data_IF_854811294366
#
_entry.id   IF_854811294366
#
_cell.length_a   1.000
_cell.length_b   1.000
_cell.length_c   1.000
_cell.angle_alpha   90.00
_cell.angle_beta   90.00
_cell.angle_gamma   90.00
#
_symmetry.space_group_name_H-M   'P 1'
#
loop_
_entity.id
_entity.type
_entity.pdbx_description
1 polymer ?
#
# COMPACT_ATOMS: atom_id res chain seq x y z
N UNK A 1 5.74 -4.15 -31.02
CA UNK A 1 6.77 -4.89 -29.52
C UNK A 1 7.78 -4.56 -30.45
N UNK A 2 8.81 -3.48 -29.70
CA UNK A 2 10.47 -3.72 -30.33
C UNK A 2 11.36 -4.53 -30.26
N UNK A 3 12.08 -5.21 -31.19
CA UNK A 3 12.39 -6.35 -31.01
C UNK A 3 13.78 -6.55 -30.97
N UNK A 4 14.77 -7.58 -30.61
CA UNK A 4 15.81 -7.38 -29.85
C UNK A 4 16.84 -7.08 -31.17
N UNK A 5 16.33 -7.03 -32.16
CA UNK A 5 17.23 -7.48 -33.33
C UNK A 5 17.34 -5.79 -33.77
N UNK A 6 16.45 -4.91 -33.06
CA UNK A 6 16.37 -3.68 -33.32
C UNK A 6 17.74 -2.85 -32.79
N UNK A 7 18.31 -1.91 -33.54
CA UNK A 7 19.95 -1.38 -33.20
C UNK A 7 19.61 -0.24 -32.23
N UNK A 8 18.37 0.40 -32.73
CA UNK A 8 17.83 1.82 -31.86
C UNK A 8 17.62 1.32 -30.62
N UNK A 9 16.69 0.28 -30.16
CA UNK A 9 16.24 -0.59 -28.90
C UNK A 9 17.17 -1.08 -28.50
N UNK A 10 18.45 -1.66 -28.87
CA UNK A 10 19.56 -2.01 -28.15
C UNK A 10 20.50 -0.47 -27.53
N UNK A 11 20.65 0.39 -28.68
CA UNK A 11 21.59 1.83 -27.96
C UNK A 11 20.71 2.04 -26.68
N UNK A 12 19.04 1.95 -26.89
CA UNK A 12 18.13 2.67 -25.58
C UNK A 12 18.54 1.94 -24.48
N UNK A 13 18.64 0.50 -24.20
CA UNK A 13 18.63 -0.39 -23.19
C UNK A 13 19.82 -0.44 -22.83
N UNK A 14 21.36 -0.02 -23.66
CA UNK A 14 22.47 0.22 -22.94
C UNK A 14 22.47 1.58 -22.63
N UNK A 15 22.09 2.41 -22.95
CA UNK A 15 21.71 3.72 -22.17
C UNK A 15 21.43 3.80 -20.86
N UNK A 16 20.12 3.14 -20.53
CA UNK A 16 19.77 2.31 -19.04
C UNK A 16 20.15 1.91 -18.60
N UNK A 17 20.91 0.83 -18.90
CA UNK A 17 22.02 -0.27 -18.21
C UNK A 17 23.15 1.02 -17.36
N UNK A 18 23.75 1.61 -18.31
CA UNK A 18 24.77 2.72 -18.15
C UNK A 18 24.24 4.04 -16.99
N UNK A 19 23.11 4.08 -17.08
CA UNK A 19 22.58 4.90 -16.03
C UNK A 19 22.21 4.10 -14.86
N UNK A 20 21.74 2.59 -15.00
CA UNK A 20 21.49 1.91 -13.59
C UNK A 20 22.56 1.52 -12.73
N UNK A 21 23.87 1.44 -13.28
CA UNK A 21 24.93 1.55 -12.93
C UNK A 21 25.89 2.36 -12.12
N UNK A 22 25.89 3.47 -12.68
CA UNK A 22 26.56 4.81 -12.57
C UNK A 22 25.69 5.03 -11.09
N UNK A 23 24.39 4.76 -10.99
CA UNK A 23 23.58 4.92 -9.71
C UNK A 23 23.80 4.07 -8.73
N UNK A 24 24.11 3.27 -9.03
CA UNK A 24 25.26 2.34 -7.82
C UNK A 24 26.60 3.01 -7.65
N UNK A 25 27.24 4.09 -8.03
CA UNK A 25 28.44 4.44 -7.64
C UNK A 25 29.80 3.48 -8.21
N UNK A 26 28.98 2.26 -9.31
CA UNK A 26 30.16 1.29 -9.91
C UNK A 26 30.88 1.94 -11.31
N UNK A 27 32.21 1.66 -11.52
CA UNK A 27 32.84 2.20 -12.69
C UNK A 27 32.74 0.53 -13.31
N UNK A 28 32.92 0.82 -14.71
CA UNK A 28 33.35 -0.15 -15.86
C UNK A 28 33.83 -0.98 -15.31
N UNK A 29 34.87 -1.40 -14.77
CA UNK A 29 36.08 -2.71 -14.53
C UNK A 29 35.35 -3.12 -13.09
N UNK A 30 34.47 -2.50 -11.88
CA UNK A 30 33.42 -2.98 -10.82
C UNK A 30 32.14 -3.56 -11.17
N UNK A 31 31.51 -2.88 -12.16
CA UNK A 31 30.55 -3.68 -12.96
C UNK A 31 30.87 -5.14 -13.69
N UNK A 32 32.29 -5.25 -14.24
CA UNK A 32 32.89 -6.29 -14.89
C UNK A 32 32.96 -7.36 -14.18
N UNK A 33 33.77 -6.96 -13.03
CA UNK A 33 33.74 -8.15 -11.93
C UNK A 33 32.50 -8.57 -11.17
N UNK A 34 31.81 -7.59 -10.54
CA UNK A 34 29.99 -7.75 -10.39
C UNK A 34 29.64 -8.80 -11.32
N UNK A 35 29.85 -8.75 -12.30
CA UNK A 35 28.50 -9.37 -13.29
C UNK A 35 29.59 -10.81 -13.91
N UNK A 36 30.82 -10.62 -13.13
CA UNK A 36 31.65 -11.69 -13.64
C UNK A 36 31.97 -12.14 -15.58
N UNK A 37 32.07 -10.58 -16.02
CA UNK A 37 32.02 -10.65 -17.22
C UNK A 37 33.53 -9.82 -18.00
N UNK A 38 34.43 -9.96 -19.04
CA UNK A 38 35.30 -9.75 -19.44
C UNK A 38 34.94 -7.88 -20.00
N UNK A 39 35.70 -6.93 -19.09
CA UNK A 39 35.90 -5.53 -19.51
C UNK A 39 35.61 -4.82 -21.23
N UNK A 40 35.61 -6.01 -21.86
CA UNK A 40 35.14 -6.10 -23.40
C UNK A 40 34.27 -6.15 -23.71
N UNK A 41 33.32 -7.77 -23.20
CA UNK A 41 32.27 -8.00 -23.10
C UNK A 41 31.23 -6.52 -23.14
N UNK A 42 31.59 -5.92 -21.68
CA UNK A 42 30.63 -4.78 -20.74
C UNK A 42 30.50 -3.37 -21.55
N UNK A 43 31.85 -3.44 -22.39
CA UNK A 43 32.07 -2.41 -23.42
C UNK A 43 31.18 -2.56 -24.74
N UNK A 44 31.12 -3.56 -24.86
CA UNK A 44 30.33 -4.18 -25.98
C UNK A 44 28.67 -3.94 -26.28
N UNK A 45 28.13 -4.28 -24.54
CA UNK A 45 27.27 -3.97 -24.40
C UNK A 45 26.84 -2.57 -24.29
N UNK A 46 27.65 -2.15 -23.48
CA UNK A 46 27.54 -0.61 -23.73
C UNK A 46 27.32 0.19 -25.10
N UNK A 47 28.40 -0.17 -26.02
CA UNK A 47 28.18 0.31 -27.46
C UNK A 47 26.85 -0.53 -27.66
N UNK A 48 25.77 -0.93 -27.42
CA UNK A 48 24.44 -1.37 -28.27
C UNK A 48 24.85 -2.16 -29.32
N UNK A 49 26.43 -2.96 -29.32
CA UNK A 49 27.03 -4.11 -30.17
C UNK A 49 26.12 -5.60 -30.38
N UNK A 50 26.12 -5.77 -29.06
CA UNK A 50 25.64 -7.14 -28.39
C UNK A 50 24.44 -6.76 -27.85
N UNK A 51 23.59 -7.54 -27.27
CA UNK A 51 22.32 -7.18 -26.54
C UNK A 51 23.03 -7.38 -25.06
N UNK A 52 22.24 -7.07 -24.24
CA UNK A 52 22.08 -7.29 -22.69
C UNK A 52 21.49 -8.21 -22.73
N UNK A 53 22.73 -9.52 -21.89
CA UNK A 53 22.10 -10.68 -20.87
C UNK A 53 20.84 -9.99 -19.97
N UNK A 54 19.58 -10.50 -19.98
CA UNK A 54 18.47 -10.34 -18.90
C UNK A 54 19.38 -10.25 -16.93
N UNK A 55 19.63 -11.38 -17.13
CA UNK A 55 20.33 -11.99 -16.06
C UNK A 55 21.12 -10.89 -15.77
N UNK A 56 21.93 -10.16 -16.20
CA UNK A 56 22.80 -8.98 -16.42
C UNK A 56 22.35 -7.72 -15.73
N UNK A 57 21.24 -7.39 -16.38
CA UNK A 57 20.45 -6.15 -16.95
C UNK A 57 19.13 -6.83 -15.25
N UNK A 58 18.85 -7.42 -14.91
CA UNK A 58 17.91 -7.50 -13.82
C UNK A 58 18.69 -8.00 -11.92
N UNK A 59 20.16 -8.38 -12.05
CA UNK A 59 21.25 -8.21 -11.14
C UNK A 59 21.66 -6.49 -10.75
N UNK A 60 21.25 -5.79 -11.53
CA UNK A 60 21.98 -4.19 -11.91
C UNK A 60 20.48 -3.45 -10.82
N UNK A 61 19.02 -3.89 -11.19
CA UNK A 61 17.64 -3.24 -10.75
C UNK A 61 18.04 -3.88 -9.30
N UNK A 62 18.23 -5.12 -9.20
CA UNK A 62 17.91 -5.76 -7.88
C UNK A 62 18.70 -5.33 -6.88
N UNK A 63 20.39 -4.99 -7.04
CA UNK A 63 21.69 -4.56 -6.25
C UNK A 63 21.14 -2.96 -6.30
N UNK A 64 20.36 -2.41 -7.33
CA UNK A 64 19.96 -0.78 -7.26
C UNK A 64 18.33 -0.54 -6.23
N UNK A 65 18.03 -1.75 -5.83
CA UNK A 65 16.99 -2.03 -5.25
C UNK A 65 15.43 -2.07 -5.47
N UNK A 66 15.30 -2.07 -6.80
CA UNK A 66 14.24 -1.16 -7.72
C UNK A 66 13.26 -2.39 -7.85
N UNK A 67 13.07 -3.57 -7.57
CA UNK A 67 12.48 -4.25 -7.56
C UNK A 67 12.40 -5.59 -6.60
N UNK A 68 11.47 -5.89 -6.12
CA UNK A 68 10.91 -7.12 -5.62
C UNK A 68 10.79 -8.50 -6.30
N UNK A 69 11.15 -9.50 -6.14
CA UNK A 69 11.10 -10.40 -7.54
C UNK A 69 9.73 -11.63 -7.33
N UNK A 70 9.17 -11.69 -6.10
CA UNK A 70 8.09 -12.53 -6.02
C UNK A 70 6.67 -11.82 -6.72
N UNK A 71 5.70 -12.31 -7.44
CA UNK A 71 4.89 -11.56 -7.75
C UNK A 71 3.68 -10.96 -6.73
N UNK A 72 4.23 -11.46 -5.67
CA UNK A 72 3.42 -10.61 -4.36
C UNK A 72 3.49 -9.31 -3.99
N UNK A 73 4.74 -9.11 -4.51
CA UNK A 73 5.16 -7.47 -4.59
C UNK A 73 5.20 -6.65 -5.65
N UNK A 74 3.96 -7.19 -6.30
CA UNK A 74 4.08 -6.54 -7.66
C UNK A 74 3.41 -4.78 -7.56
N UNK A 75 4.24 -3.98 -8.11
CA UNK A 75 4.07 -2.27 -7.97
C UNK A 75 5.36 -1.95 -7.12
N UNK A 76 5.76 -2.61 -5.88
CA UNK A 76 6.13 -2.33 -4.66
C UNK A 76 7.71 -2.22 -5.32
N UNK A 77 8.29 -1.84 -5.00
CA UNK A 77 9.79 -1.02 -5.08
C UNK A 77 10.14 0.14 -4.12
N UNK A 78 11.88 -0.37 -4.08
CA UNK A 78 12.56 1.11 -3.05
C UNK A 78 13.08 2.20 -4.02
N UNK A 79 12.49 3.67 -3.73
CA UNK A 79 13.64 4.56 -4.53
C UNK A 79 13.57 5.32 -3.32
N UNK A 80 14.69 6.23 -3.41
CA UNK A 80 15.52 7.43 -2.69
C UNK A 80 15.63 6.65 -1.27
N UNK A 81 15.91 5.31 -0.67
CA UNK A 81 16.10 4.71 0.34
C UNK A 81 14.56 4.58 1.13
N UNK A 82 13.75 4.76 0.63
CA UNK A 82 12.58 4.16 1.10
C UNK A 82 11.28 3.16 0.37
N UNK A 83 10.81 2.61 0.83
CA UNK A 83 9.97 1.41 0.74
C UNK A 83 8.58 2.33 -0.13
N UNK A 84 8.59 2.22 -1.42
CA UNK A 84 6.78 3.04 -2.06
C UNK A 84 6.25 1.26 -1.99
N UNK A 85 4.83 1.92 -1.68
CA UNK A 85 3.72 0.92 -1.68
C UNK A 85 2.95 0.84 -3.12
N UNK A 86 2.22 0.12 -3.34
CA UNK A 86 1.44 0.31 -4.56
C UNK A 86 0.19 1.44 -4.35
N UNK A 87 -0.40 2.07 -3.58
CA UNK A 87 -0.78 3.00 -3.18
C UNK A 87 -0.52 4.16 -3.31
N UNK A 88 0.80 4.80 -3.42
CA UNK A 88 1.75 5.66 -3.64
C UNK A 88 2.10 6.14 -2.37
N UNK A 89 2.43 5.38 -1.10
CA UNK A 89 3.00 5.93 0.12
C UNK A 89 4.53 5.32 0.09
N UNK A 90 5.53 6.31 0.76
CA UNK A 90 6.82 6.24 0.72
C UNK A 90 6.86 5.66 2.61
N UNK A 91 7.74 4.92 2.78
CA UNK A 91 7.59 4.21 3.83
C UNK A 91 9.32 4.50 4.47
N UNK A 92 10.05 5.04 4.74
CA UNK A 92 11.22 5.19 5.20
C UNK A 92 11.56 4.04 6.61
N UNK A 93 13.01 3.69 6.71
CA UNK A 93 13.19 2.44 7.21
C UNK A 93 13.11 2.46 8.88
N UNK A 94 13.68 3.13 9.28
CA UNK A 94 12.73 4.25 11.02
C UNK A 94 11.20 3.81 10.78
N UNK A 95 10.60 4.19 10.01
CA UNK A 95 8.89 3.63 10.55
C UNK A 95 8.85 2.51 10.13
N UNK A 96 9.46 1.52 9.29
CA UNK A 96 9.11 0.41 9.20
C UNK A 96 9.38 -0.90 9.93
N UNK A 97 10.52 0.08 10.92
CA UNK A 97 10.97 -0.79 11.98
C UNK A 97 10.10 -1.59 13.22
N UNK A 98 9.10 -1.11 13.10
CA UNK A 98 7.94 -1.50 13.91
C UNK A 98 6.34 -2.60 13.59
N UNK A 99 6.32 -1.98 11.90
CA UNK A 99 5.83 -2.66 10.88
C UNK A 99 4.77 -4.22 11.37
N UNK A 100 6.27 -5.12 11.69
CA UNK A 100 5.20 -6.65 12.42
C UNK A 100 4.14 -6.20 13.45
N UNK A 101 4.62 -5.39 14.34
CA UNK A 101 4.14 -4.88 15.89
C UNK A 101 2.37 -4.37 15.00
N UNK A 102 2.84 -3.37 14.49
CA UNK A 102 1.29 -3.02 13.63
C UNK A 102 0.16 -3.56 12.96
N UNK A 103 0.85 -4.97 12.09
CA UNK A 103 0.17 -5.47 11.35
C UNK A 103 -0.90 -6.50 12.11
N UNK A 104 0.08 -6.34 13.67
CA UNK A 104 -0.10 -7.54 14.23
C UNK A 104 -1.10 -6.94 15.09
N UNK A 105 -1.23 -5.78 15.75
CA UNK A 105 -2.13 -5.03 16.66
C UNK A 105 -3.20 -4.33 15.13
N UNK A 106 -3.08 -3.94 14.39
CA UNK A 106 -4.28 -3.91 13.72
C UNK A 106 -5.18 -5.15 13.51
N UNK A 107 -5.23 -6.33 13.11
CA UNK A 107 -5.30 -7.73 12.92
C UNK A 107 -5.97 -7.78 14.36
N UNK A 108 -5.61 -7.83 15.53
CA UNK A 108 -6.16 -7.68 16.59
C UNK A 108 -7.11 -6.55 17.31
N UNK A 109 -6.97 -5.54 16.50
CA UNK A 109 -7.84 -4.39 16.62
C UNK A 109 -9.29 -4.60 16.15
N UNK A 110 -9.42 -5.31 14.67
CA UNK A 110 -10.50 -6.07 14.02
C UNK A 110 -11.48 -7.26 15.17
N UNK A 111 -10.20 -8.36 15.92
CA UNK A 111 -10.62 -9.15 16.90
C UNK A 111 -11.82 -8.30 17.84
N UNK A 112 -10.77 -7.30 18.38
CA UNK A 112 -11.59 -7.31 19.97
C UNK A 112 -12.86 -5.79 19.35
N UNK A 113 -12.86 -5.25 18.47
CA UNK A 113 -13.87 -4.51 17.83
C UNK A 113 -14.98 -5.72 17.16
N UNK A 114 -14.74 -6.58 17.05
CA UNK A 114 -16.09 -7.21 16.38
C UNK A 114 -16.70 -7.99 18.06
N UNK A 115 -15.67 -8.29 19.06
CA UNK A 115 -16.17 -8.56 20.00
C UNK A 115 -17.17 -7.38 20.75
N UNK A 116 -16.65 -6.30 21.13
CA UNK A 116 -17.45 -5.17 22.00
C UNK A 116 -18.81 -4.92 21.06
N UNK A 117 -18.46 -5.33 19.81
CA UNK A 117 -20.49 -5.14 19.13
C UNK A 117 -20.82 -5.80 19.32
N UNK A 118 -20.71 -7.13 19.28
CA UNK A 118 -21.48 -8.23 20.19
C UNK A 118 -21.85 -8.45 21.38
N UNK A 119 -20.73 -7.67 21.98
CA UNK A 119 -21.19 -7.52 23.75
C UNK A 119 -22.38 -5.99 23.67
N UNK A 120 -22.18 -5.19 22.94
CA UNK A 120 -23.35 -4.01 22.87
C UNK A 120 -24.58 -4.43 22.19
N UNK A 121 -24.47 -5.44 21.48
CA UNK A 121 -25.57 -5.79 20.71
C UNK A 121 -26.45 -6.55 22.13
N UNK A 122 -25.57 -7.47 23.02
CA UNK A 122 -26.23 -8.43 23.61
C UNK A 122 -26.72 -7.75 24.89
N UNK A 123 -25.82 -6.47 25.27
CA UNK A 123 -26.57 -5.47 26.15
C UNK A 123 -27.73 -4.46 25.98
N UNK A 124 -27.72 -4.01 24.40
CA UNK A 124 -29.53 -3.68 23.80
C UNK A 124 -30.10 -4.64 24.10
N UNK A 125 -29.73 -6.21 23.34
CA UNK A 125 -30.57 -6.90 23.54
C UNK A 125 -31.58 -7.00 25.20
N UNK A 126 -30.41 -7.35 26.30
CA UNK A 126 -31.04 -7.09 27.73
C UNK A 126 -31.63 -6.07 28.34
N UNK A 127 -31.30 -5.07 27.35
CA UNK A 127 -32.19 -3.72 27.99
C UNK A 127 -33.65 -3.59 27.21
N UNK A 128 -33.51 -4.32 26.08
CA UNK A 128 -34.74 -4.65 26.08
C UNK A 128 -35.72 -5.36 26.50
N UNK A 129 -35.46 -6.64 27.23
CA UNK A 129 -36.32 -7.65 28.13
C UNK A 129 -36.22 -6.88 29.33
N UNK A 130 -35.48 -5.81 29.78
CA UNK A 130 -35.68 -4.97 31.53
C UNK A 130 -37.00 -4.36 31.18
N UNK A 131 -37.28 -3.39 29.88
CA UNK A 131 -38.35 -2.66 29.28
C UNK A 131 -39.88 -3.20 29.67
N UNK A 132 -40.17 -4.47 30.82
CA UNK A 132 -41.25 -4.87 30.97
C UNK A 132 -42.36 -3.34 31.57
N UNK A 133 -43.43 -3.44 30.59
CA UNK A 133 -44.64 -2.84 30.68
C UNK A 133 -45.19 -2.75 31.99
N UNK A 134 -44.55 -1.41 33.03
CA UNK A 134 -44.65 -1.24 34.33
C UNK A 134 -46.40 -1.12 33.72
N UNK A 135 -47.23 -2.25 33.86
CA UNK A 135 -49.14 -1.98 33.51
C UNK A 135 -49.18 -0.99 34.95
N UNK A 136 -49.36 0.22 34.88
CA UNK A 136 -50.09 1.41 36.20
C UNK A 136 -51.69 1.10 35.81
N UNK A 137 -51.96 0.09 36.38
CA UNK A 137 -53.55 -0.37 36.91
C UNK A 137 -53.93 0.35 38.49
N UNK A 138 -54.60 1.34 38.03
CA UNK A 138 -55.41 1.88 39.04
C UNK A 138 -55.77 3.54 38.65
N UNK A 139 -57.23 3.95 38.58
CA UNK A 139 -57.77 5.00 38.07
C UNK A 139 -57.78 6.51 38.07
N UNK A 140 -57.93 7.16 37.52
CA UNK A 140 -58.23 8.59 37.84
C UNK A 140 -58.76 9.34 36.76
N UNK A 141 -60.45 9.92 36.23
CA UNK A 141 -60.61 10.50 35.33
C UNK A 141 -59.99 12.31 34.99
N UNK A 142 -60.10 12.13 34.02
CA UNK A 142 -59.78 13.84 33.46
C UNK A 142 -59.34 13.66 31.71
N UNK A 143 -60.48 14.27 31.03
CA UNK A 143 -60.60 14.16 29.86
C UNK A 143 -59.57 15.47 29.70
N UNK A 144 -59.15 14.95 27.71
CA UNK A 144 -58.13 15.87 27.15
C UNK A 144 -57.70 15.76 26.05
N UNK A 145 -58.00 15.49 24.64
CA UNK A 145 -57.25 14.93 23.72
C UNK A 145 -57.71 16.73 22.84
N UNK A 146 -56.99 16.99 22.13
CA UNK A 146 -55.32 16.38 21.10
C UNK A 146 -54.99 17.48 20.78
N UNK A 147 -53.19 18.04 20.44
CA UNK A 147 -53.10 18.80 19.98
C UNK A 147 -51.65 17.79 18.56
N UNK A 148 -52.07 18.02 17.57
CA UNK A 148 -50.98 17.57 16.23
C UNK A 148 -49.77 17.72 16.43
N UNK A 149 -49.15 17.17 15.43
CA UNK A 149 -48.09 16.64 14.58
C UNK A 149 -47.41 17.71 14.00
N UNK A 150 -45.80 17.32 14.18
CA UNK A 150 -45.14 18.35 13.67
C UNK A 150 -43.60 17.95 13.66
N UNK A 151 -43.33 17.07 12.94
CA UNK A 151 -41.92 17.18 12.20
C UNK A 151 -41.30 18.50 11.66
N UNK A 152 -40.09 18.73 11.93
CA UNK A 152 -39.57 19.73 11.65
C UNK A 152 -37.95 19.07 11.58
N UNK A 153 -37.50 19.53 10.15
CA UNK A 153 -36.36 18.98 9.89
C UNK A 153 -35.13 20.04 9.89
N UNK A 154 -33.90 20.21 10.70
CA UNK A 154 -33.47 21.03 10.31
C UNK A 154 -32.03 21.24 9.27
N UNK A 155 -31.75 22.69 9.02
CA UNK A 155 -31.49 22.68 7.43
C UNK A 155 -29.91 22.37 7.51
N UNK A 156 -29.45 22.65 5.57
CA UNK A 156 -28.37 22.25 4.95
C UNK A 156 -27.48 23.01 5.17
N UNK A 157 -26.05 22.49 5.10
CA UNK A 157 -24.54 23.08 4.46
C UNK A 157 -24.57 24.50 4.74
N UNK A 158 -23.39 24.99 5.00
CA UNK A 158 -22.93 25.91 4.20
C UNK A 158 -21.42 25.78 4.03
N UNK A 159 -20.74 26.33 3.08
CA UNK A 159 -19.36 25.99 2.87
C UNK A 159 -18.44 27.56 2.91
N UNK A 160 -17.21 27.60 2.27
CA UNK A 160 -16.13 28.43 2.48
C UNK A 160 -15.82 29.29 3.37
N UNK A 161 -14.74 30.50 3.06
CA UNK A 161 -13.80 31.09 1.57
C UNK A 161 -12.52 29.50 1.42
#
# INVERSE_FOLDING_TARGET
>A
MRSNRDPDYRAERAKTFRATYAALGLKLPEVAQLLHVSPRTLHNWNAGKYDIPYAAYKLLRVLLHYELPDPAWKDWHFAQGRLWTPEGHSIAAHESSWWSLMVRMAKQFGVMSARCRELERQVGAEGSHGARPVTRSGGGSGAGEPGALGLAQGPARSAGP
#
